data_IF_474010802164
#
_entry.id   IF_474010802164
#
_cell.length_a   1.000
_cell.length_b   1.000
_cell.length_c   1.000
_cell.angle_alpha   90.00
_cell.angle_beta   90.00
_cell.angle_gamma   90.00
#
_symmetry.space_group_name_H-M   'P 1'
#
loop_
_entity.id
_entity.type
_entity.pdbx_description
1 polymer ?
#
# COMPACT_ATOMS: atom_id res chain seq x y z
N UNK A 1 0.75 11.64 5.19
CA UNK A 1 -0.88 11.90 5.70
C UNK A 1 -1.47 10.11 5.42
N UNK A 2 -2.25 10.30 6.53
CA UNK A 2 -3.28 8.61 6.27
C UNK A 2 -3.78 8.70 5.39
N UNK A 3 -3.84 7.47 3.99
CA UNK A 3 -4.58 7.96 2.97
C UNK A 3 -5.73 7.26 3.16
N UNK A 4 -6.27 7.38 3.89
CA UNK A 4 -7.87 6.73 4.30
C UNK A 4 -8.41 7.96 4.72
N UNK A 5 -9.79 8.64 4.33
CA UNK A 5 -10.86 8.97 4.33
C UNK A 5 -11.62 8.64 6.03
N UNK A 6 -11.63 9.71 6.73
CA UNK A 6 -12.93 9.14 7.84
C UNK A 6 -14.40 9.15 7.18
N UNK A 7 -15.60 8.55 8.06
CA UNK A 7 -16.67 8.36 8.19
C UNK A 7 -17.36 9.78 7.76
N UNK A 8 -16.75 10.92 8.75
CA UNK A 8 -17.46 12.17 8.73
C UNK A 8 -17.14 13.16 7.11
N UNK A 9 -15.77 12.89 7.27
CA UNK A 9 -15.51 13.45 5.62
C UNK A 9 -16.02 12.53 4.31
N UNK A 10 -15.79 11.31 4.08
CA UNK A 10 -16.61 11.33 3.59
C UNK A 10 -18.56 11.42 3.61
N UNK A 11 -18.87 11.54 4.79
CA UNK A 11 -20.39 12.11 4.80
C UNK A 11 -20.31 13.36 3.84
N UNK A 12 -19.38 14.60 4.07
CA UNK A 12 -19.08 15.68 3.18
C UNK A 12 -19.00 15.44 2.13
N UNK A 13 -18.14 14.99 1.80
CA UNK A 13 -17.44 14.36 -0.21
C UNK A 13 -19.16 13.59 -0.58
N UNK A 14 -20.02 13.13 0.01
CA UNK A 14 -21.22 12.17 -1.13
C UNK A 14 -22.05 13.64 -0.75
N UNK A 15 -21.96 15.11 0.23
CA UNK A 15 -23.08 15.67 -0.36
C UNK A 15 -22.65 16.42 -1.44
N UNK A 16 -21.07 16.81 -2.05
CA UNK A 16 -20.42 17.01 -3.41
C UNK A 16 -21.01 15.99 -4.48
N UNK A 17 -20.83 14.95 -4.08
CA UNK A 17 -20.88 13.70 -5.41
C UNK A 17 -22.84 13.72 -5.42
N UNK A 18 -23.64 14.50 -5.00
CA UNK A 18 -25.21 14.49 -5.23
C UNK A 18 -25.06 15.38 -6.87
N UNK A 19 -24.04 16.23 -7.34
CA UNK A 19 -23.89 16.72 -8.64
C UNK A 19 -23.89 15.45 -9.67
N UNK A 20 -23.58 13.93 -9.47
CA UNK A 20 -23.51 12.81 -10.38
C UNK A 20 -25.41 11.97 -10.34
N UNK A 21 -25.87 13.07 -9.40
CA UNK A 21 -27.24 12.28 -9.34
C UNK A 21 -28.26 12.36 -10.99
N UNK A 22 -28.88 11.44 -11.21
CA UNK A 22 -29.78 11.81 -12.99
C UNK A 22 -28.10 11.17 -14.05
N UNK A 23 -27.10 11.39 -13.94
CA UNK A 23 -26.10 11.33 -14.44
C UNK A 23 -26.03 9.77 -14.85
N UNK A 24 -25.75 9.17 -16.50
CA UNK A 24 -25.18 8.13 -16.67
C UNK A 24 -24.01 7.59 -16.65
N UNK A 25 -23.87 6.62 -16.48
CA UNK A 25 -22.54 5.93 -16.02
C UNK A 25 -21.81 5.32 -17.92
N UNK A 26 -20.82 5.97 -18.72
CA UNK A 26 -20.63 6.35 -19.62
C UNK A 26 -19.45 5.36 -19.50
N UNK A 27 -18.41 5.35 -18.99
CA UNK A 27 -16.68 4.32 -18.89
C UNK A 27 -16.90 3.94 -17.77
N UNK A 28 -15.97 2.97 -17.81
CA UNK A 28 -15.30 2.64 -16.42
C UNK A 28 -14.24 2.48 -16.35
N UNK A 29 -13.04 2.49 -15.87
CA UNK A 29 -11.94 2.00 -15.70
C UNK A 29 -11.07 1.09 -14.70
N UNK A 30 -10.72 0.67 -15.01
CA UNK A 30 -9.27 -0.24 -13.22
C UNK A 30 -8.23 -0.04 -13.77
N UNK A 31 -7.41 0.30 -13.14
CA UNK A 31 -6.13 0.79 -13.81
C UNK A 31 -5.09 -0.51 -12.74
N UNK A 32 -3.98 -0.88 -13.38
CA UNK A 32 -3.34 -1.99 -12.66
C UNK A 32 -2.85 -2.03 -11.26
N UNK A 33 -3.29 -0.80 -10.37
CA UNK A 33 -2.66 -0.63 -8.57
C UNK A 33 -4.59 -0.58 -8.36
N UNK A 34 -5.34 -1.26 -9.46
CA UNK A 34 -6.47 -0.93 -8.75
C UNK A 34 -7.46 -0.07 -8.47
N UNK A 35 -6.80 0.97 -8.93
CA UNK A 35 -7.71 2.63 -9.11
C UNK A 35 -8.64 2.13 -9.88
N UNK A 36 -10.02 2.48 -9.31
CA UNK A 36 -11.12 2.65 -10.33
C UNK A 36 -11.21 4.07 -10.47
N UNK A 37 -12.12 4.31 -12.14
CA UNK A 37 -12.27 5.73 -12.83
C UNK A 37 -13.96 5.49 -13.22
N UNK A 38 -14.73 6.07 -12.67
CA UNK A 38 -15.99 6.21 -12.94
C UNK A 38 -16.41 7.32 -13.79
N UNK A 39 -16.66 7.30 -15.07
CA UNK A 39 -17.00 8.66 -15.95
C UNK A 39 -18.27 8.60 -15.57
N UNK A 40 -19.09 9.81 -15.34
CA UNK A 40 -19.88 10.32 -15.49
C UNK A 40 -20.45 11.56 -16.46
N UNK A 41 -22.01 10.94 -17.26
CA UNK A 41 -22.21 12.15 -17.80
C UNK A 41 -23.57 12.76 -17.83
N UNK A 42 -23.35 13.77 -16.86
CA UNK A 42 -24.61 14.56 -16.46
C UNK A 42 -24.69 15.70 -17.10
N UNK A 43 -26.45 15.64 -17.72
CA UNK A 43 -26.78 16.72 -18.24
C UNK A 43 -27.03 17.58 -17.78
N UNK A 44 -26.45 19.01 -18.43
CA UNK A 44 -25.65 20.64 -18.47
C UNK A 44 -24.79 20.51 -17.33
N UNK A 45 -24.22 19.65 -17.28
CA UNK A 45 -22.78 19.50 -16.41
C UNK A 45 -21.36 19.03 -17.49
N UNK A 46 -21.95 17.74 -18.46
CA UNK A 46 -21.02 17.47 -18.68
C UNK A 46 -20.39 16.11 -18.50
N UNK A 47 -18.87 15.78 -18.21
CA UNK A 47 -18.39 14.67 -18.19
C UNK A 47 -18.28 15.11 -16.74
N UNK A 48 -18.05 13.79 -15.66
CA UNK A 48 -18.11 13.64 -14.23
C UNK A 48 -17.33 12.91 -14.40
N UNK A 49 -15.75 12.87 -13.59
CA UNK A 49 -14.32 11.60 -13.36
C UNK A 49 -14.69 11.33 -11.99
N UNK A 50 -15.18 10.35 -11.09
CA UNK A 50 -15.09 10.10 -10.36
C UNK A 50 -13.61 9.07 -10.59
N UNK A 51 -12.73 9.23 -9.07
CA UNK A 51 -11.92 8.04 -8.98
C UNK A 51 -11.96 7.69 -7.65
N UNK A 52 -11.87 6.41 -7.45
CA UNK A 52 -12.33 5.51 -6.41
C UNK A 52 -10.94 4.51 -5.93
N UNK A 53 -10.44 4.07 -4.74
CA UNK A 53 -9.52 3.79 -4.12
C UNK A 53 -10.13 2.97 -3.34
N UNK A 54 -10.28 1.31 -3.87
CA UNK A 54 -11.02 0.62 -2.74
C UNK A 54 -10.03 0.96 -1.22
N UNK A 55 -10.92 0.59 0.07
CA UNK A 55 -9.86 0.56 1.01
C UNK A 55 -9.80 1.64 1.65
N UNK A 56 -10.15 2.95 0.71
CA UNK A 56 -8.78 4.77 1.04
C UNK A 56 -9.65 5.75 0.94
N UNK A 57 -9.59 5.50 -0.43
CA UNK A 57 -10.60 7.01 -0.76
C UNK A 57 -11.30 7.27 -2.15
N UNK A 58 -12.37 8.12 -2.65
CA UNK A 58 -13.07 8.36 -3.57
C UNK A 58 -13.23 9.97 -3.57
N UNK A 59 -13.03 10.70 -4.74
CA UNK A 59 -13.08 11.85 -5.08
C UNK A 59 -13.27 12.14 -6.39
N UNK A 60 -14.11 12.97 -6.70
CA UNK A 60 -14.03 14.10 -8.28
C UNK A 60 -12.69 14.24 -8.61
N UNK A 61 -12.54 13.83 -9.81
CA UNK A 61 -10.85 14.09 -10.25
C UNK A 61 -10.93 14.81 -11.70
N UNK A 62 -10.34 15.71 -12.33
CA UNK A 62 -9.73 16.33 -13.73
C UNK A 62 -8.86 15.71 -14.41
N UNK A 63 -8.12 14.63 -13.83
CA UNK A 63 -7.31 13.87 -13.34
C UNK A 63 -7.82 13.24 -14.44
N UNK A 64 -7.47 12.89 -15.73
CA UNK A 64 -7.69 11.74 -16.68
C UNK A 64 -6.90 10.16 -16.76
N UNK A 65 -7.13 9.27 -16.51
CA UNK A 65 -6.23 7.93 -15.84
C UNK A 65 -5.58 7.91 -17.35
N UNK A 66 -4.63 7.38 -17.64
CA UNK A 66 -3.75 6.98 -18.58
C UNK A 66 -4.48 5.18 -18.81
N UNK A 67 -5.37 4.90 -19.62
CA UNK A 67 -6.32 3.95 -19.65
C UNK A 67 -5.38 2.69 -19.73
N UNK A 68 -5.17 1.43 -19.44
CA UNK A 68 -4.67 0.31 -20.20
C UNK A 68 -5.37 -0.17 -20.96
N UNK A 69 -4.73 -0.65 -22.25
CA UNK A 69 -4.74 -0.97 -23.89
C UNK A 69 -5.68 -2.33 -23.66
N UNK A 70 -5.74 -3.24 -22.14
CA UNK A 70 -6.56 -4.14 -22.07
C UNK A 70 -7.07 -3.66 -20.77
N UNK A 71 -8.58 -3.96 -20.81
CA UNK A 71 -9.47 -3.61 -19.62
C UNK A 71 -9.72 -5.16 -19.28
N UNK A 72 -9.10 -4.86 -17.35
CA UNK A 72 -9.31 -5.74 -16.61
C UNK A 72 -10.33 -6.22 -16.65
N UNK A 73 -10.62 -7.74 -16.02
CA UNK A 73 -11.90 -9.00 -16.26
C UNK A 73 -12.74 -8.20 -15.12
N UNK A 74 -12.90 -7.46 -14.08
CA UNK A 74 -13.58 -7.37 -13.14
C UNK A 74 -14.17 -5.72 -13.38
N UNK A 75 -13.44 -4.73 -14.33
CA UNK A 75 -13.65 -3.54 -15.27
C UNK A 75 -14.93 -4.35 -16.24
N UNK A 76 -14.16 -4.95 -17.13
CA UNK A 76 -15.20 -5.39 -17.95
C UNK A 76 -16.53 -5.84 -17.79
N UNK A 77 -16.68 -6.97 -16.23
CA UNK A 77 -18.10 -6.83 -15.81
C UNK A 77 -19.04 -5.88 -15.36
N UNK A 78 -18.36 -5.09 -14.68
CA UNK A 78 -19.00 -3.81 -14.44
C UNK A 78 -19.52 -3.35 -15.86
N UNK A 79 -18.86 -2.95 -16.59
CA UNK A 79 -19.45 -2.53 -17.75
C UNK A 79 -20.28 -3.00 -18.55
N UNK A 80 -20.33 -4.65 -18.17
CA UNK A 80 -21.53 -5.55 -19.13
C UNK A 80 -22.85 -5.16 -18.18
N UNK A 81 -22.92 -4.96 -16.99
CA UNK A 81 -24.00 -4.57 -16.14
C UNK A 81 -24.74 -3.12 -15.69
N UNK A 82 -23.88 -2.09 -16.31
CA UNK A 82 -23.75 -0.53 -15.81
C UNK A 82 -23.17 0.26 -16.86
N UNK A 83 -22.91 0.20 -18.31
CA UNK A 83 -22.58 0.68 -18.74
C UNK A 83 -24.29 1.33 -19.45
N UNK A 84 -24.07 2.60 -19.59
CA UNK A 84 -25.08 3.36 -20.11
C UNK A 84 -26.24 3.52 -18.12
N UNK A 85 -25.88 2.96 -17.79
CA UNK A 85 -26.76 2.95 -15.89
C UNK A 85 -27.08 4.61 -16.06
N UNK A 86 -28.14 4.64 -15.70
CA UNK A 86 -28.69 6.17 -14.70
C UNK A 86 -28.43 6.22 -13.31
N UNK A 87 -27.62 7.03 -12.52
CA UNK A 87 -27.44 7.13 -11.22
C UNK A 87 -28.80 7.55 -10.44
N UNK A 88 -29.66 6.66 -10.11
CA UNK A 88 -30.21 7.86 -9.20
C UNK A 88 -30.35 7.97 -7.51
N UNK A 89 -29.42 7.39 -6.97
CA UNK A 89 -28.88 7.74 -5.56
C UNK A 89 -27.45 7.94 -5.55
N UNK A 90 -26.63 8.28 -5.12
CA UNK A 90 -25.36 8.23 -3.49
C UNK A 90 -25.78 8.40 -2.69
N UNK A 91 -25.32 7.12 -1.59
CA UNK A 91 -25.27 7.37 -0.60
C UNK A 91 -24.29 6.84 0.34
N UNK A 92 -24.49 7.20 1.79
CA UNK A 92 -23.07 6.47 2.61
C UNK A 92 -24.36 5.56 3.10
N UNK A 93 -23.46 4.61 3.74
CA UNK A 93 -24.54 3.28 4.23
C UNK A 93 -24.36 3.54 5.89
N UNK A 94 -25.08 3.90 6.67
CA UNK A 94 -24.62 3.67 8.41
C UNK A 94 -23.67 4.23 8.72
N UNK A 95 -23.66 5.77 7.91
CA UNK A 95 -22.36 6.57 8.41
C UNK A 95 -20.95 5.85 8.47
N UNK A 96 -20.67 4.49 7.88
CA UNK A 96 -19.62 3.75 7.24
C UNK A 96 -18.90 4.47 6.25
N UNK A 97 -17.86 4.05 6.47
CA UNK A 97 -16.66 4.35 4.90
C UNK A 97 -17.23 3.21 3.87
N UNK A 98 -18.48 3.45 3.98
CA UNK A 98 -19.36 2.61 2.68
C UNK A 98 -20.20 3.24 2.08
N UNK A 99 -20.01 3.36 0.26
CA UNK A 99 -20.80 4.09 -0.10
C UNK A 99 -21.86 3.20 -1.45
N UNK A 100 -22.81 3.42 -1.24
CA UNK A 100 -23.68 2.95 -2.10
C UNK A 100 -24.20 3.55 -3.34
N UNK A 101 -23.76 3.32 -4.80
CA UNK A 101 -24.42 3.99 -5.98
C UNK A 101 -25.70 2.82 -6.25
N UNK A 102 -26.71 3.49 -6.43
CA UNK A 102 -27.79 3.13 -6.80
C UNK A 102 -28.21 3.63 -8.39
N UNK A 103 -28.32 2.04 -9.25
CA UNK A 103 -28.21 2.48 -10.67
C UNK A 103 -29.72 1.84 -11.20
N UNK A 104 -30.70 2.59 -11.95
CA UNK A 104 -31.40 2.08 -12.92
C UNK A 104 -30.57 1.62 -14.17
N UNK A 105 -30.78 0.67 -14.61
CA UNK A 105 -30.57 -0.29 -15.75
C UNK A 105 -31.29 -0.47 -16.86
N UNK A 106 -31.68 -0.01 -18.07
CA UNK A 106 -32.65 -0.51 -18.94
C UNK A 106 -32.18 -1.65 -19.44
N UNK A 107 -32.44 -2.97 -19.13
CA UNK A 107 -32.28 -4.04 -20.10
C UNK A 107 -33.78 -4.64 -20.71
N UNK A 108 -34.40 -5.68 -20.66
CA UNK A 108 -35.18 -5.76 -21.55
C UNK A 108 -36.76 -4.97 -20.20
N UNK A 109 -36.47 -4.97 -19.07
CA UNK A 109 -37.08 -4.29 -18.22
C UNK A 109 -36.23 -3.89 -17.46
N UNK A 110 -37.22 -2.53 -16.82
CA UNK A 110 -36.03 -2.00 -15.40
C UNK A 110 -35.83 -2.67 -14.74
N UNK A 111 -34.34 -2.47 -14.39
CA UNK A 111 -33.80 -2.55 -13.03
C UNK A 111 -32.89 -2.11 -12.45
N UNK A 112 -32.86 -2.44 -11.01
CA UNK A 112 -32.38 -1.72 -10.10
C UNK A 112 -30.65 -2.09 -9.47
N UNK A 113 -29.83 -2.37 -9.74
CA UNK A 113 -28.51 -2.71 -8.93
C UNK A 113 -27.81 -1.45 -8.30
N UNK A 114 -26.82 -2.58 -7.65
CA UNK A 114 -25.78 -1.40 -6.58
C UNK A 114 -24.78 -1.25 -6.99
N UNK A 115 -24.21 -0.47 -7.27
CA UNK A 115 -22.63 -0.32 -6.52
C UNK A 115 -22.27 -0.39 -5.30
N UNK A 116 -21.85 -0.97 -4.56
CA UNK A 116 -21.17 -0.94 -2.94
C UNK A 116 -19.53 -0.62 -3.21
N UNK A 117 -19.18 0.35 -2.56
CA UNK A 117 -17.33 0.34 -2.66
C UNK A 117 -17.16 0.56 -0.58
N UNK A 118 -16.36 -0.13 -0.59
CA UNK A 118 -15.75 -0.51 0.86
C UNK A 118 -14.53 0.45 0.73
N UNK A 119 -14.10 1.75 1.75
CA UNK A 119 -13.16 2.30 1.78
C UNK A 119 -12.70 1.94 3.58
N UNK A 120 -12.41 0.73 3.69
CA UNK A 120 -11.77 0.59 4.60
C UNK A 120 -10.86 -0.84 4.50
N UNK A 121 -10.08 -1.26 5.76
CA UNK A 121 -9.51 -2.59 5.65
C UNK A 121 -8.86 -2.26 4.63
N UNK A 122 -8.85 -3.90 3.30
CA UNK A 122 -8.37 -4.27 2.12
C UNK A 122 -9.34 -3.51 0.98
N UNK A 123 -10.56 -3.00 1.55
CA UNK A 123 -11.63 -2.28 0.57
C UNK A 123 -12.24 -3.46 -0.60
N UNK A 124 -13.28 -2.95 -1.00
CA UNK A 124 -13.55 -3.91 -1.59
C UNK A 124 -15.05 -3.06 -3.14
N UNK A 125 -15.00 -3.15 -4.20
CA UNK A 125 -16.16 -3.34 -4.89
C UNK A 125 -16.94 -3.95 -5.40
N UNK A 126 -18.38 -3.93 -5.34
CA UNK A 126 -19.21 -5.26 -5.24
C UNK A 126 -21.00 -4.93 -6.05
N UNK A 127 -21.11 -5.81 -7.13
CA UNK A 127 -21.99 -4.88 -7.72
C UNK A 127 -23.40 -6.10 -7.04
N UNK A 128 -24.19 -5.57 -6.81
CA UNK A 128 -25.28 -6.37 -6.39
C UNK A 128 -26.52 -5.97 -7.15
N UNK A 129 -27.22 -7.08 -7.27
CA UNK A 129 -28.79 -6.45 -7.49
C UNK A 129 -29.79 -6.47 -7.34
N UNK A 130 -31.47 -6.24 -7.32
CA UNK A 130 -32.14 -5.82 -7.13
C UNK A 130 -32.73 -6.08 -5.55
N UNK A 131 -32.21 -7.43 -5.08
CA UNK A 131 -32.08 -8.57 -3.76
C UNK A 131 -31.40 -8.39 -3.26
N UNK A 132 -30.09 -7.18 -3.21
CA UNK A 132 -29.19 -6.83 -2.31
C UNK A 132 -28.05 -8.52 -2.41
N UNK A 133 -28.04 -9.29 -3.56
CA UNK A 133 -27.40 -10.44 -3.92
C UNK A 133 -25.89 -10.06 -4.21
N UNK A 134 -24.89 -10.40 -3.90
CA UNK A 134 -23.55 -9.98 -4.70
C UNK A 134 -23.45 -11.07 -6.15
N UNK A 135 -24.17 -10.16 -7.08
CA UNK A 135 -23.52 -10.70 -8.85
C UNK A 135 -22.00 -10.61 -8.99
N UNK A 136 -21.51 -9.59 -8.39
CA UNK A 136 -19.70 -9.97 -8.80
C UNK A 136 -19.29 -9.17 -7.40
N UNK A 137 -18.15 -9.78 -6.50
CA UNK A 137 -17.28 -8.68 -6.09
C UNK A 137 -16.39 -8.52 -7.06
N UNK A 138 -15.48 -7.76 -6.30
CA UNK A 138 -13.57 -7.64 -7.12
C UNK A 138 -13.08 -8.24 -6.02
N UNK A 139 -13.23 -8.56 -5.03
CA UNK A 139 -12.21 -9.88 -4.45
C UNK A 139 -13.42 -10.79 -3.61
N UNK A 140 -12.74 -12.16 -3.36
CA UNK A 140 -13.85 -12.73 -2.46
C UNK A 140 -12.49 -12.71 -0.86
N UNK A 141 -13.86 -11.86 0.36
CA UNK A 141 -13.05 -11.67 1.02
C UNK A 141 -13.94 -12.45 2.50
N UNK A 142 -13.38 -13.39 3.18
CA UNK A 142 -14.03 -14.05 4.07
C UNK A 142 -13.29 -13.30 5.50
N UNK A 143 -14.58 -13.09 6.65
CA UNK A 143 -14.04 -12.85 8.32
C UNK A 143 -15.10 -14.02 9.04
N UNK A 144 -14.67 -13.96 10.50
CA UNK A 144 -15.43 -14.97 11.19
C UNK A 144 -17.10 -14.41 10.48
N UNK A 145 -17.12 -12.92 10.85
CA UNK A 145 -18.97 -12.80 10.70
C UNK A 145 -19.39 -12.68 10.03
N UNK A 146 -18.27 -12.77 8.98
CA UNK A 146 -19.02 -12.05 7.49
C UNK A 146 -18.78 -12.65 6.35
N UNK A 147 -18.88 -12.97 5.26
CA UNK A 147 -18.49 -13.52 3.85
C UNK A 147 -19.50 -12.81 2.59
N UNK A 148 -18.28 -12.14 1.89
CA UNK A 148 -18.45 -11.50 0.97
C UNK A 148 -18.13 -12.73 -0.59
N UNK A 149 -18.76 -13.31 -1.09
CA UNK A 149 -18.95 -13.95 -2.29
C UNK A 149 -19.73 -13.66 -3.45
N UNK A 150 -19.40 -14.36 -4.60
CA UNK A 150 -20.78 -14.00 -5.87
C UNK A 150 -21.95 -15.01 -5.32
N UNK A 151 -22.81 -14.67 -5.92
CA UNK A 151 -24.24 -15.11 -5.37
C UNK A 151 -24.57 -15.12 -3.62
N UNK A 152 -24.20 -14.82 -3.43
CA UNK A 152 -24.46 -14.71 -1.45
C UNK A 152 -25.39 -13.15 -1.12
N UNK A 153 -26.12 -13.01 -0.25
CA UNK A 153 -26.75 -11.80 -0.15
C UNK A 153 -25.41 -11.15 0.77
N UNK A 154 -25.15 -9.76 0.19
CA UNK A 154 -24.37 -9.10 0.71
C UNK A 154 -24.98 -8.49 2.35
N UNK A 155 -24.56 -8.38 3.20
CA UNK A 155 -24.11 -8.10 4.68
C UNK A 155 -23.52 -6.87 4.70
N UNK A 156 -23.86 -5.81 5.78
CA UNK A 156 -23.51 -4.64 5.59
C UNK A 156 -22.75 -5.26 6.82
N UNK A 157 -21.48 -4.65 7.71
CA UNK A 157 -20.89 -4.58 8.79
C UNK A 157 -21.62 -3.92 9.64
N UNK A 158 -22.35 -4.87 10.83
CA UNK A 158 -23.06 -4.23 11.68
C UNK A 158 -22.51 -3.39 12.65
N UNK A 159 -23.06 -2.20 12.68
CA UNK A 159 -22.39 -1.09 14.26
C UNK A 159 -23.94 -0.96 15.02
N UNK A 160 -23.82 -1.04 16.05
CA UNK A 160 -24.66 -0.38 17.21
C UNK A 160 -24.86 0.85 17.41
N UNK A 161 -24.33 1.86 16.80
CA UNK A 161 -24.42 3.19 17.06
C UNK A 161 -24.21 3.78 15.51
N UNK A 162 -25.45 4.81 15.16
CA UNK A 162 -25.18 5.40 13.94
C UNK A 162 -25.30 6.88 14.37
N UNK A 163 -24.16 7.88 14.30
CA UNK A 163 -24.19 9.19 14.80
C UNK A 163 -25.89 10.23 14.17
N UNK A 164 -25.56 9.70 12.89
CA UNK A 164 -27.26 10.61 12.19
C UNK A 164 -28.54 10.07 12.84
N UNK A 165 -28.61 8.69 13.44
CA UNK A 165 -29.98 8.44 14.41
C UNK A 165 -29.52 8.26 15.64
N UNK A 166 -28.59 8.89 16.23
CA UNK A 166 -28.43 9.06 17.68
C UNK A 166 -29.25 10.23 18.64
N UNK A 167 -29.29 9.29 19.49
CA UNK A 167 -30.33 10.29 20.33
C UNK A 167 -29.74 10.54 21.51
N UNK A 168 -30.15 11.13 22.75
CA UNK A 168 -29.36 11.90 24.06
C UNK A 168 -29.77 10.26 25.07
N UNK A 169 -30.18 10.31 25.21
CA UNK A 169 -31.02 8.46 26.12
C UNK A 169 -29.58 7.22 24.88
N UNK A 170 -29.47 7.14 24.30
CA UNK A 170 -28.95 6.36 23.13
C UNK A 170 -27.04 6.96 23.46
N UNK A 171 -26.83 8.24 23.43
CA UNK A 171 -25.87 8.21 23.61
C UNK A 171 -25.52 8.47 25.24
N UNK A 172 -25.67 8.73 26.29
CA UNK A 172 -25.86 8.36 27.64
C UNK A 172 -26.36 7.40 27.81
N UNK A 173 -26.40 6.49 27.04
CA UNK A 173 -26.33 4.78 27.29
C UNK A 173 -25.10 4.35 26.59
N UNK A 174 -24.96 4.35 25.67
CA UNK A 174 -23.42 4.35 24.66
C UNK A 174 -22.00 4.58 25.99
N UNK A 175 -21.97 5.89 26.54
CA UNK A 175 -20.87 6.17 27.44
C UNK A 175 -21.06 5.63 28.81
N UNK A 176 -22.33 4.93 29.15
CA UNK A 176 -21.53 3.91 30.45
C UNK A 176 -21.80 2.64 30.54
N UNK A 177 -21.99 2.28 28.80
CA UNK A 177 -21.95 0.98 28.69
C UNK A 177 -20.53 0.33 27.33
N UNK A 178 -20.12 1.29 27.23
CA UNK A 178 -18.94 1.63 26.48
C UNK A 178 -18.14 0.94 27.49
N UNK A 179 -16.97 -0.07 26.45
CA UNK A 179 -15.61 -0.81 27.32
C UNK A 179 -14.51 0.79 27.38
N UNK A 180 -14.35 1.64 26.62
CA UNK A 180 -13.46 2.50 26.81
C UNK A 180 -13.05 3.36 27.71
N UNK A 181 -11.93 3.63 27.35
CA UNK A 181 -11.19 4.20 28.89
C UNK A 181 -11.24 5.71 29.02
N UNK A 182 -11.82 6.35 27.32
CA UNK A 182 -11.69 7.45 27.72
C UNK A 182 -12.60 8.00 26.83
N UNK A 183 -13.41 9.41 26.64
CA UNK A 183 -14.73 10.12 25.42
C UNK A 183 -14.04 10.20 24.00
N UNK A 184 -12.54 10.38 24.00
CA UNK A 184 -12.07 10.42 22.77
C UNK A 184 -12.11 8.88 22.18
N UNK A 185 -11.66 8.33 22.47
CA UNK A 185 -11.53 6.83 22.35
C UNK A 185 -12.72 6.04 22.18
N UNK A 186 -14.24 6.20 22.57
CA UNK A 186 -15.47 6.36 22.84
C UNK A 186 -15.76 6.68 21.42
N UNK A 187 -15.78 8.08 21.35
CA UNK A 187 -16.24 8.68 19.99
C UNK A 187 -15.38 8.22 18.75
N UNK A 188 -14.28 7.92 18.89
CA UNK A 188 -13.38 7.48 17.84
C UNK A 188 -14.04 6.49 17.40
N UNK A 189 -14.01 5.48 17.88
CA UNK A 189 -14.18 3.91 18.15
C UNK A 189 -15.84 3.62 17.50
N UNK A 190 -16.82 3.89 18.67
CA UNK A 190 -18.05 3.50 18.88
C UNK A 190 -19.15 3.93 17.87
N UNK A 191 -18.63 5.74 18.09
CA UNK A 191 -19.22 6.39 17.07
C UNK A 191 -18.92 6.62 15.31
N UNK A 192 -17.06 5.81 15.25
CA UNK A 192 -16.44 5.76 13.96
C UNK A 192 -16.28 7.23 13.52
N UNK A 193 -16.08 8.18 14.09
CA UNK A 193 -15.58 9.66 14.04
C UNK A 193 -13.78 9.37 13.27
N UNK A 194 -13.37 8.29 13.92
CA UNK A 194 -11.77 9.09 13.56
C UNK A 194 -11.34 9.81 14.69
N UNK A 195 -10.09 9.82 15.05
CA UNK A 195 -9.54 10.22 15.90
C UNK A 195 -9.59 11.97 16.21
N UNK A 196 -9.15 12.34 15.21
CA UNK A 196 -8.94 14.00 14.50
C UNK A 196 -10.54 14.51 15.06
N UNK A 197 -11.80 13.97 14.57
CA UNK A 197 -12.94 14.93 15.13
C UNK A 197 -13.40 14.37 15.89
N UNK A 198 -13.06 12.86 16.43
CA UNK A 198 -13.46 12.26 17.86
C UNK A 198 -12.75 13.85 19.14
N UNK A 199 -11.64 14.60 18.39
CA UNK A 199 -10.78 15.34 19.60
C UNK A 199 -12.07 16.64 19.71
N UNK A 200 -12.34 17.06 18.20
CA UNK A 200 -12.89 18.30 17.68
C UNK A 200 -14.03 17.98 18.45
N UNK A 201 -14.95 16.91 18.47
CA UNK A 201 -16.05 16.90 18.98
C UNK A 201 -16.07 16.66 20.52
N UNK A 202 -14.65 16.64 21.36
CA UNK A 202 -14.59 17.15 22.80
C UNK A 202 -14.15 18.32 22.62
N UNK A 203 -13.57 19.00 22.11
CA UNK A 203 -13.15 20.79 21.63
C UNK A 203 -14.78 21.08 21.61
N UNK A 204 -15.07 21.07 21.09
CA UNK A 204 -16.60 21.61 20.67
C UNK A 204 -17.80 21.76 22.20
N UNK A 205 -17.67 20.21 22.51
CA UNK A 205 -18.34 20.44 23.78
C UNK A 205 -17.46 20.55 24.85
N UNK A 206 -16.77 21.36 25.05
CA UNK A 206 -15.62 21.42 25.84
C UNK A 206 -15.38 20.63 27.36
N UNK A 207 -15.22 19.34 26.78
CA UNK A 207 -15.06 18.48 27.40
C UNK A 207 -13.53 17.78 27.28
N UNK A 208 -12.73 17.47 28.73
CA UNK A 208 -11.65 17.00 28.58
C UNK A 208 -11.62 15.44 27.65
N UNK A 209 -10.99 15.36 26.95
CA UNK A 209 -10.38 13.96 25.68
C UNK A 209 -10.26 12.81 27.30
N UNK A 210 -9.90 12.86 28.13
CA UNK A 210 -8.94 11.60 29.02
C UNK A 210 -10.25 11.45 29.93
N UNK A 211 -11.07 12.35 29.85
CA UNK A 211 -12.55 12.66 30.60
C UNK A 211 -12.73 10.45 30.32
N UNK A 212 -13.28 9.47 31.47
CA UNK A 212 -13.54 8.44 31.28
C UNK A 212 -15.49 8.86 30.73
N UNK A 213 -16.00 8.16 29.59
CA UNK A 213 -17.29 7.77 29.21
C UNK A 213 -18.54 7.71 30.48
N UNK A 214 -18.57 6.58 31.24
CA UNK A 214 -18.85 6.56 32.49
C UNK A 214 -19.53 7.77 33.54
N UNK A 215 -18.00 9.22 33.31
CA UNK A 215 -18.95 9.77 34.00
C UNK A 215 -19.12 11.14 33.47
N UNK A 216 -19.22 10.95 32.40
CA UNK A 216 -20.38 12.01 31.65
C UNK A 216 -21.56 12.38 32.26
N UNK A 217 -21.89 13.89 32.62
CA UNK A 217 -23.12 14.21 33.03
C UNK A 217 -24.33 14.60 32.61
N UNK A 218 -25.18 14.95 32.36
CA UNK A 218 -26.33 14.88 31.56
C UNK A 218 -26.15 16.44 30.43
N UNK A 219 -25.34 17.46 31.31
CA UNK A 219 -25.53 18.85 30.85
C UNK A 219 -24.77 18.64 29.68
N UNK A 220 -23.93 17.57 29.66
CA UNK A 220 -22.28 17.39 28.92
C UNK A 220 -23.07 17.13 27.67
N UNK A 221 -23.88 15.77 28.34
CA UNK A 221 -24.53 14.71 26.69
C UNK A 221 -25.08 15.89 25.86
N UNK A 222 -25.72 17.21 26.61
CA UNK A 222 -26.51 17.83 25.89
C UNK A 222 -25.47 18.97 24.96
N UNK A 223 -24.40 19.14 25.28
CA UNK A 223 -23.46 19.91 24.83
C UNK A 223 -23.26 18.87 23.83
N UNK A 224 -22.59 17.13 23.56
CA UNK A 224 -21.89 16.33 23.02
C UNK A 224 -23.44 16.34 21.37
N UNK A 225 -24.36 16.80 21.81
CA UNK A 225 -25.68 16.75 20.95
C UNK A 225 -24.98 17.68 19.98
N UNK A 226 -25.58 19.36 20.51
CA UNK A 226 -25.16 20.53 20.03
C UNK A 226 -24.14 20.68 19.14
N UNK A 227 -22.96 19.96 19.43
CA UNK A 227 -21.64 19.31 18.74
C UNK A 227 -21.50 18.61 17.65
N UNK A 228 -22.66 17.44 17.88
CA UNK A 228 -22.77 16.58 16.39
C UNK A 228 -23.78 17.66 15.72
N UNK A 229 -24.28 18.56 15.78
CA UNK A 229 -25.24 18.94 14.75
C UNK A 229 -24.03 19.75 14.12
N UNK A 230 -23.70 20.80 14.67
CA UNK A 230 -22.13 21.50 14.13
C UNK A 230 -21.55 20.70 13.32
N UNK A 231 -21.01 19.57 13.61
CA UNK A 231 -20.19 18.71 12.94
C UNK A 231 -20.59 18.07 11.72
N UNK A 232 -22.06 17.73 11.75
CA UNK A 232 -22.43 17.42 10.11
C UNK A 232 -22.99 18.40 9.73
N UNK A 233 -23.84 19.65 10.08
CA UNK A 233 -23.91 20.73 9.31
C UNK A 233 -23.29 22.38 8.75
N UNK A 234 -22.39 21.97 9.65
CA UNK A 234 -21.40 22.83 9.23
C UNK A 234 -20.89 23.74 7.60
N UNK A 235 -21.16 24.67 7.22
CA UNK A 235 -20.76 25.53 6.03
C UNK A 235 -19.69 24.58 5.83
N UNK A 236 -19.33 24.16 4.65
CA UNK A 236 -18.35 23.84 3.91
C UNK A 236 -16.88 25.24 3.87
N UNK A 237 -16.00 24.71 4.33
CA UNK A 237 -15.11 25.49 3.78
C UNK A 237 -13.61 24.35 4.15
N UNK A 238 -13.68 24.03 2.81
CA UNK A 238 -12.62 22.87 3.14
C UNK A 238 -11.11 23.34 2.71
N UNK A 239 -10.00 23.05 3.06
CA UNK A 239 -8.68 22.42 3.68
C UNK A 239 -7.59 21.62 3.40
N UNK A 240 -6.44 22.24 3.66
CA UNK A 240 -5.30 20.84 3.30
C UNK A 240 -5.05 21.69 4.64
N UNK A 241 -4.37 21.25 5.31
CA UNK A 241 -3.48 21.35 6.80
C UNK A 241 -2.05 20.58 6.75
N UNK A 242 -1.21 21.29 6.91
CA UNK A 242 -0.18 20.89 6.65
C UNK A 242 1.01 20.88 8.22
N UNK A 243 1.85 20.13 8.42
CA UNK A 243 3.05 20.18 9.30
C UNK A 243 3.71 20.79 9.67
N UNK A 244 3.54 21.63 11.13
CA UNK A 244 4.08 22.61 11.11
C UNK A 244 5.51 22.36 11.60
N UNK A 245 6.32 21.33 11.24
CA UNK A 245 7.60 21.02 10.62
C UNK A 245 8.31 21.21 9.14
N UNK A 246 9.35 21.58 8.72
CA UNK A 246 10.16 21.76 7.75
C UNK A 246 10.48 20.30 7.30
N UNK A 247 10.46 19.99 5.80
CA UNK A 247 9.54 20.24 5.28
C UNK A 247 8.35 19.97 5.39
N UNK A 248 7.32 20.62 5.10
CA UNK A 248 5.78 20.67 5.06
C UNK A 248 5.25 19.69 4.62
N UNK A 249 4.69 18.33 5.14
CA UNK A 249 3.99 17.70 4.83
C UNK A 249 2.51 18.02 4.69
N UNK A 250 1.66 17.04 4.26
CA UNK A 250 0.08 17.29 4.27
C UNK A 250 -0.49 16.46 6.13
N UNK A 251 -1.14 16.81 6.64
CA UNK A 251 -1.16 16.71 7.59
C UNK A 251 -2.43 15.12 7.80
N UNK A 252 -3.54 16.37 7.43
CA UNK A 252 -5.22 16.35 6.74
C UNK A 252 -5.81 17.36 5.72
N UNK A 253 -6.57 16.46 5.04
CA UNK A 253 -7.88 17.38 4.68
C UNK A 253 -8.86 17.07 5.25
N UNK A 254 -9.44 18.60 5.49
CA UNK A 254 -10.58 18.79 6.58
C UNK A 254 -11.82 19.67 5.91
N UNK A 255 -13.40 19.18 5.87
CA UNK A 255 -14.50 19.83 5.50
C UNK A 255 -14.37 21.39 5.79
N UNK A 256 -13.85 22.08 6.84
CA UNK A 256 -14.27 23.10 7.75
C UNK A 256 -12.94 23.21 8.96
N UNK A 257 -12.55 24.39 9.25
CA UNK A 257 -11.67 24.73 10.22
C UNK A 257 -12.12 23.71 11.40
N UNK A 258 -10.91 23.37 12.19
CA UNK A 258 -11.09 22.47 13.45
C UNK A 258 -10.36 23.41 14.43
N UNK A 259 -11.16 23.40 15.81
CA UNK A 259 -9.90 23.70 16.32
C UNK A 259 -8.60 22.96 16.81
N UNK A 260 -8.85 21.87 16.59
CA UNK A 260 -7.77 20.37 17.11
C UNK A 260 -6.41 21.03 15.85
N UNK A 261 -6.65 21.71 14.71
CA UNK A 261 -5.68 22.07 13.75
C UNK A 261 -5.12 23.30 14.09
N UNK A 262 -5.58 23.96 15.21
CA UNK A 262 -5.18 25.21 15.59
C UNK A 262 -3.50 25.51 15.84
N UNK A 263 -3.18 26.82 14.73
CA UNK A 263 -1.84 27.16 14.74
C UNK A 263 -1.22 25.98 13.58
N UNK A 264 -1.87 25.52 13.12
CA UNK A 264 -1.31 24.44 11.66
C UNK A 264 -1.69 25.84 10.42
N UNK A 265 -0.52 25.13 9.50
CA UNK A 265 -0.79 26.06 8.52
C UNK A 265 -1.80 25.04 7.15
N UNK A 266 -2.85 26.29 6.75
CA UNK A 266 -4.18 25.80 6.07
C UNK A 266 -3.42 26.33 4.82
N UNK A 267 -4.07 25.59 3.87
CA UNK A 267 -4.41 26.15 2.23
C UNK A 267 -5.51 25.84 1.94
N UNK A 268 -6.72 26.67 1.65
CA UNK A 268 -7.81 27.20 1.11
C UNK A 268 -8.18 26.04 -0.47
N UNK A 269 -9.16 24.91 -0.07
CA UNK A 269 -9.11 24.96 -1.23
C UNK A 269 -11.44 24.92 -1.90
N UNK A 270 -11.39 25.05 -2.92
CA UNK A 270 -12.88 25.37 -3.53
C UNK A 270 -13.82 24.14 -3.36
N UNK A 271 -13.11 22.80 -2.95
CA UNK A 271 -13.98 21.48 -2.67
C UNK A 271 -13.83 20.71 -2.03
N UNK A 272 -14.19 20.10 -1.14
CA UNK A 272 -13.00 18.48 -0.64
C UNK A 272 -12.71 17.83 -2.11
N UNK A 273 -13.68 17.15 -3.00
CA UNK A 273 -13.11 16.70 -4.25
C UNK A 273 -11.67 17.80 -4.97
N UNK A 274 -11.82 19.03 -4.55
CA UNK A 274 -10.11 19.55 -5.16
C UNK A 274 -9.09 19.23 -4.44
N UNK A 275 -9.50 19.57 -2.93
CA UNK A 275 -8.42 19.34 -2.01
C UNK A 275 -7.38 17.78 -1.90
N UNK A 276 -8.89 16.58 -2.18
CA UNK A 276 -8.70 15.12 -2.18
C UNK A 276 -7.78 15.42 -3.63
N UNK A 277 -8.09 15.78 -4.92
CA UNK A 277 -7.52 15.70 -6.00
C UNK A 277 -5.82 15.85 -6.41
N UNK A 278 -5.91 17.78 -5.27
CA UNK A 278 -4.33 18.29 -5.86
C UNK A 278 -3.30 16.79 -4.52
N UNK A 279 -3.57 16.42 -3.30
CA UNK A 279 -3.31 15.71 -2.40
C UNK A 279 -3.21 14.28 -3.04
N UNK A 280 -4.04 13.81 -3.04
CA UNK A 280 -4.05 12.14 -4.01
C UNK A 280 -3.16 12.04 -5.30
N UNK A 281 -3.59 13.11 -6.01
CA UNK A 281 -2.27 13.24 -7.32
C UNK A 281 -0.95 13.27 -7.16
N UNK A 282 -0.73 14.56 -6.63
CA UNK A 282 0.80 14.38 -5.98
C UNK A 282 0.90 13.32 -5.44
N UNK A 283 0.79 12.59 -4.53
CA UNK A 283 0.77 11.36 -3.81
C UNK A 283 1.37 10.66 -5.05
N UNK A 284 0.32 9.98 -6.09
CA UNK A 284 0.32 8.86 -6.64
C UNK A 284 1.81 9.33 -7.81
N UNK A 285 1.72 10.71 -8.11
CA UNK A 285 3.37 10.94 -9.28
C UNK A 285 4.38 10.46 -8.48
N UNK A 286 4.88 10.88 -6.91
CA UNK A 286 5.84 10.84 -5.99
C UNK A 286 5.48 9.44 -6.06
N UNK A 287 4.74 8.67 -6.06
CA UNK A 287 5.03 6.90 -5.86
C UNK A 287 5.46 6.43 -6.95
N UNK A 288 5.08 7.06 -8.35
CA UNK A 288 5.38 6.38 -9.60
C UNK A 288 6.97 6.94 -9.80
N UNK A 289 7.24 8.06 -9.00
CA UNK A 289 8.88 8.58 -9.19
C UNK A 289 9.71 7.15 -8.44
N UNK A 290 9.48 7.32 -7.46
CA UNK A 290 10.18 6.54 -6.54
C UNK A 290 10.21 4.90 -6.79
N UNK A 291 9.03 4.52 -7.42
CA UNK A 291 9.02 3.18 -7.58
C UNK A 291 10.04 3.44 -8.89
N UNK A 292 10.06 3.76 -10.04
CA UNK A 292 11.33 4.15 -10.93
C UNK A 292 12.83 3.73 -10.67
N UNK A 293 12.66 4.83 -9.90
CA UNK A 293 14.19 4.61 -8.84
C UNK A 293 14.05 3.57 -8.53
N UNK A 294 13.36 3.15 -7.69
CA UNK A 294 13.96 1.72 -6.96
C UNK A 294 14.31 0.37 -8.39
N UNK A 295 13.45 0.46 -9.16
CA UNK A 295 13.39 -0.58 -9.91
C UNK A 295 14.99 0.10 -11.01
N UNK A 296 15.37 1.36 -11.05
CA UNK A 296 16.80 1.44 -11.41
C UNK A 296 17.36 1.50 -10.71
N UNK A 297 17.77 1.24 -9.03
CA UNK A 297 18.29 1.07 -8.13
C UNK A 297 19.04 -0.49 -8.15
N UNK A 298 17.54 -1.23 -8.33
CA UNK A 298 18.00 -3.03 -8.12
C UNK A 298 18.78 -3.27 -9.11
N UNK A 299 18.80 -2.63 -10.46
CA UNK A 299 19.20 -2.83 -11.74
C UNK A 299 21.10 -2.46 -11.34
N UNK A 300 20.83 -1.24 -10.85
CA UNK A 300 22.66 -1.39 -10.29
C UNK A 300 23.24 -2.19 -9.19
N UNK A 301 22.38 -2.40 -8.29
CA UNK A 301 23.14 -3.54 -7.28
C UNK A 301 23.04 -5.01 -7.92
N UNK A 302 22.56 -5.34 -9.08
CA UNK A 302 23.16 -6.32 -9.51
C UNK A 302 24.60 -6.18 -10.50
N UNK A 303 24.84 -5.04 -10.91
CA UNK A 303 25.53 -4.78 -11.43
C UNK A 303 27.16 -4.49 -10.66
N UNK A 304 26.60 -3.91 -9.51
CA UNK A 304 27.96 -3.86 -8.33
C UNK A 304 28.30 -5.22 -7.72
N UNK A 305 27.40 -5.90 -7.89
CA UNK A 305 27.50 -7.64 -7.49
C UNK A 305 28.68 -7.78 -8.26
N UNK A 306 28.22 -7.93 -9.67
CA UNK A 306 29.05 -8.25 -11.07
C UNK A 306 29.96 -7.98 -11.10
N UNK A 307 30.56 -6.69 -10.36
CA UNK A 307 31.81 -5.99 -10.51
C UNK A 307 32.88 -6.41 -9.51
N UNK A 308 31.81 -6.58 -8.62
CA UNK A 308 32.93 -7.02 -7.21
C UNK A 308 33.01 -8.41 -7.50
N UNK A 309 32.42 -9.31 -7.98
CA UNK A 309 32.69 -10.58 -8.48
C UNK A 309 33.80 -10.87 -9.45
N UNK A 310 33.74 -9.82 -10.26
CA UNK A 310 34.80 -9.93 -11.10
C UNK A 310 35.82 -9.31 -10.99
N UNK A 311 36.07 -8.73 -9.73
CA UNK A 311 37.75 -8.08 -9.33
C UNK A 311 38.21 -8.98 -8.26
N UNK A 312 37.14 -9.78 -7.72
CA UNK A 312 37.85 -10.65 -6.65
C UNK A 312 38.60 -11.51 -7.56
N UNK A 313 38.04 -12.24 -8.84
CA UNK A 313 38.60 -13.11 -10.10
C UNK A 313 40.01 -12.49 -10.25
N UNK A 314 39.75 -11.48 -10.75
CA UNK A 314 41.19 -10.75 -11.35
C UNK A 314 42.29 -10.54 -10.41
N UNK A 315 41.86 -10.25 -9.15
CA UNK A 315 42.85 -10.21 -7.99
C UNK A 315 43.24 -11.70 -8.05
N UNK A 316 42.73 -12.95 -7.77
CA UNK A 316 43.11 -14.40 -7.80
C UNK A 316 44.08 -14.32 -8.98
N UNK A 317 43.37 -14.16 -9.84
CA UNK A 317 44.13 -14.95 -11.30
C UNK A 317 45.32 -14.39 -11.60
N UNK A 318 45.50 -12.59 -10.99
CA UNK A 318 47.04 -12.28 -10.82
C UNK A 318 47.95 -12.52 -9.65
N UNK A 319 47.22 -12.97 -8.84
CA UNK A 319 48.19 -13.74 -7.59
C UNK A 319 48.25 -15.27 -8.03
N UNK A 320 47.62 -15.70 -8.78
CA UNK A 320 48.07 -17.19 -9.53
C UNK A 320 49.19 -17.19 -10.33
N UNK A 321 49.17 -15.88 -11.25
CA UNK A 321 49.85 -15.19 -12.33
C UNK A 321 51.55 -15.05 -11.40
N UNK A 322 51.63 -14.23 -10.26
CA UNK A 322 52.59 -13.89 -9.54
C UNK A 322 53.50 -15.30 -8.86
N UNK A 323 52.91 -16.10 -8.54
CA UNK A 323 52.94 -17.16 -8.30
C UNK A 323 53.70 -18.38 -9.30
N UNK A 324 53.03 -18.06 -10.56
CA UNK A 324 53.53 -18.71 -11.51
C UNK A 324 54.54 -18.65 -11.92
N UNK A 325 54.93 -16.74 -12.01
CA UNK A 325 56.09 -16.59 -12.23
C UNK A 325 57.02 -16.55 -11.39
N UNK A 326 56.95 -16.88 -9.62
CA UNK A 326 58.12 -16.75 -9.53
C UNK A 326 58.69 -18.67 -9.21
N UNK A 327 57.72 -19.39 -9.04
CA UNK A 327 58.26 -20.60 -9.37
C UNK A 327 58.91 -21.16 -10.54
N UNK A 328 58.31 -20.29 -11.93
CA UNK A 328 59.09 -20.01 -13.43
C UNK A 328 60.55 -19.68 -13.04
N UNK A 329 61.01 -18.51 -12.19
CA UNK A 329 61.81 -17.75 -11.85
C UNK A 329 62.86 -19.00 -11.18
N UNK A 330 62.27 -19.44 -10.08
CA UNK A 330 62.78 -20.33 -8.82
C UNK A 330 63.70 -21.41 -10.16
N UNK A 331 62.67 -21.85 -10.74
CA UNK A 331 63.22 -23.19 -11.44
C UNK A 331 64.01 -22.65 -12.55
N UNK A 332 64.20 -21.54 -13.01
CA UNK A 332 65.57 -21.06 -14.08
C UNK A 332 66.84 -20.72 -13.11
N UNK A 333 66.60 -20.15 -12.37
CA UNK A 333 67.89 -20.18 -11.61
C UNK A 333 68.63 -21.22 -10.97
N UNK A 334 67.62 -22.71 -10.94
CA UNK A 334 68.20 -24.12 -10.59
C UNK A 334 68.26 -25.18 -11.81
N UNK A 335 67.88 -24.40 -12.55
CA UNK A 335 67.96 -25.22 -13.70
C UNK A 335 69.04 -26.88 -13.46
N UNK A 336 70.09 -26.09 -13.37
CA UNK A 336 71.08 -27.36 -13.56
C UNK A 336 70.78 -28.30 -12.47
N UNK A 337 70.65 -28.19 -11.09
CA UNK A 337 70.80 -28.81 -10.20
C UNK A 337 68.93 -29.76 -10.82
N UNK A 338 68.12 -28.76 -11.00
CA UNK A 338 66.76 -29.89 -10.89
C UNK A 338 66.59 -30.49 -11.99
N UNK A 339 67.53 -30.26 -13.04
CA UNK A 339 67.96 -31.30 -14.60
C UNK A 339 68.20 -32.26 -13.95
N UNK A 340 69.86 -32.54 -13.30
CA UNK A 340 70.03 -33.29 -12.27
C UNK A 340 69.31 -34.10 -11.19
N UNK A 341 68.64 -33.81 -10.76
CA UNK A 341 67.53 -34.49 -9.83
C UNK A 341 66.42 -35.41 -11.00
N UNK A 342 66.13 -34.53 -11.59
CA UNK A 342 64.96 -35.22 -12.50
C UNK A 342 66.12 -36.45 -13.98
N UNK A 343 67.19 -36.50 -14.15
CA UNK A 343 67.91 -37.12 -14.43
C UNK A 343 68.17 -38.41 -13.74
N UNK A 344 68.42 -38.16 -12.43
CA UNK A 344 69.17 -38.82 -11.34
C UNK A 344 67.88 -40.24 -11.11
N UNK A 345 66.87 -39.37 -10.96
CA UNK A 345 65.55 -40.00 -10.62
C UNK A 345 64.79 -40.82 -11.39
N UNK A 346 65.04 -40.13 -12.76
CA UNK A 346 64.49 -41.16 -14.11
C UNK A 346 65.63 -42.40 -14.07
N UNK A 347 66.70 -42.34 -13.75
CA UNK A 347 67.53 -43.50 -13.85
C UNK A 347 67.38 -44.56 -12.93
N UNK A 348 66.90 -44.12 -11.58
CA UNK A 348 66.51 -44.64 -10.55
C UNK A 348 65.39 -45.75 -10.42
N UNK A 349 64.27 -44.79 -11.73
CA UNK A 349 63.18 -45.83 -11.65
C UNK A 349 63.70 -46.72 -12.73
N UNK A 350 64.29 -46.97 -13.60
CA UNK A 350 64.72 -47.89 -14.31
C UNK A 350 64.66 -49.26 -13.64
N UNK A 351 65.38 -49.05 -12.15
CA UNK A 351 65.86 -50.42 -11.17
C UNK A 351 64.78 -50.30 -10.29
N UNK A 352 64.12 -49.08 -9.49
CA UNK A 352 63.71 -49.36 -8.40
C UNK A 352 62.02 -48.69 -8.50
N UNK A 353 61.12 -49.05 -7.58
CA UNK A 353 60.07 -48.88 -7.02
C UNK A 353 60.06 -47.62 -6.71
N UNK A 354 58.92 -46.74 -6.85
CA UNK A 354 58.90 -45.34 -6.34
C UNK A 354 58.72 -44.99 -4.46
N UNK A 355 58.61 -46.63 -3.57
CA UNK A 355 59.04 -46.35 -2.38
C UNK A 355 60.21 -47.11 -1.90
N UNK A 356 61.18 -47.58 -2.87
CA UNK A 356 62.27 -47.70 -2.88
C UNK A 356 62.72 -46.81 -2.95
N UNK A 357 62.58 -46.02 -4.23
CA UNK A 357 63.56 -44.19 -4.10
C UNK A 357 63.25 -43.44 -2.78
N UNK A 358 62.05 -43.36 -2.34
CA UNK A 358 61.42 -42.71 -1.72
C UNK A 358 62.30 -43.17 -0.08
N UNK A 359 62.08 -44.57 0.43
CA UNK A 359 63.39 -44.81 1.23
C UNK A 359 64.35 -44.52 0.73
N UNK A 360 65.71 -44.31 0.37
CA UNK A 360 66.69 -43.68 -0.25
C UNK A 360 67.03 -42.80 -0.18
N UNK A 361 65.80 -41.66 -0.84
CA UNK A 361 65.77 -40.44 -0.57
C UNK A 361 65.76 -40.05 0.86
N UNK A 362 64.95 -40.37 1.80
CA UNK A 362 64.93 -39.99 3.15
C UNK A 362 66.34 -39.24 3.93
N UNK A 363 66.33 -38.12 4.28
CA UNK A 363 66.84 -37.14 5.10
C UNK A 363 67.46 -36.62 3.93
N UNK A 364 67.26 -36.42 2.61
CA UNK A 364 67.84 -35.26 1.53
C UNK A 364 66.81 -34.05 2.16
N UNK A 365 68.05 -32.74 1.77
CA UNK A 365 67.87 -31.65 2.04
C UNK A 365 67.23 -31.01 0.68
N UNK A 366 67.07 -31.77 -0.48
CA UNK A 366 66.78 -30.77 -1.63
C UNK A 366 65.48 -31.59 -2.56
N UNK A 367 65.19 -33.08 -1.88
CA UNK A 367 64.08 -33.48 -2.48
C UNK A 367 63.35 -33.75 -1.06
N UNK A 368 62.36 -33.28 -0.78
CA UNK A 368 61.56 -33.48 0.49
C UNK A 368 60.24 -33.73 0.47
N UNK A 369 60.32 -34.40 -0.91
CA UNK A 369 58.72 -35.79 -0.93
C UNK A 369 58.65 -36.19 -2.11
N UNK A 370 58.35 -37.03 -2.57
CA UNK A 370 57.32 -37.78 -3.61
C UNK A 370 56.11 -37.86 -3.05
N UNK A 371 55.35 -38.00 -4.28
CA UNK A 371 54.01 -38.55 -4.77
C UNK A 371 54.13 -39.80 -5.53
N UNK A 372 53.67 -40.97 -5.16
CA UNK A 372 54.17 -42.45 -6.24
C UNK A 372 52.78 -42.40 -6.44
N UNK A 373 51.82 -41.68 -6.67
CA UNK A 373 50.71 -41.66 -7.65
C UNK A 373 50.64 -40.90 -8.58
N UNK A 374 51.20 -39.50 -8.75
CA UNK A 374 50.83 -38.50 -9.04
C UNK A 374 52.27 -39.19 -9.92
N UNK A 375 53.36 -39.76 -9.35
CA UNK A 375 54.81 -39.38 -9.95
C UNK A 375 55.46 -37.96 -9.51
N UNK A 376 55.22 -37.23 -8.95
CA UNK A 376 56.01 -35.92 -8.41
C UNK A 376 56.79 -35.81 -7.85
N UNK A 377 57.92 -35.00 -7.61
CA UNK A 377 58.84 -35.12 -7.36
C UNK A 377 58.98 -33.51 -5.83
N UNK A 378 58.97 -33.77 -4.68
CA UNK A 378 59.01 -32.30 -4.25
C UNK A 378 60.01 -31.66 -3.98
N UNK A 379 61.10 -30.47 -4.58
CA UNK A 379 62.20 -30.11 -4.40
C UNK A 379 61.92 -28.78 -3.11
N UNK A 380 63.00 -28.42 -2.28
CA UNK A 380 63.14 -27.59 -1.42
C UNK A 380 64.58 -26.84 -2.19
N UNK A 381 64.19 -25.72 -2.71
CA UNK A 381 65.12 -24.74 -3.43
C UNK A 381 65.67 -23.29 -3.23
#
# INVERSE_FOLDING_TARGET
>A
MKEEISSLLLYHIIKELQILKEGKLDKLYQMPDHDFYLQFHVTGRGKQLLRVVPGKYLYLTTGKPDSPQTPLGYCMYLRKYLHSARLKAVQQKEFERIIEFVFEVKEETIKTRKLVVELFSKGNILLLDDQNKIMSPLETQVWKDRTIRAKEPYVYPKKEYNIREMDKPMLKKLCHTTTKDSLVTCFAMDLGLGGAYAEELCLLAKLKKVKKPRDIQDTEIDHVFEAFDSLLNTVLKPAIVYTSELPKQVLNIIPFPLQVYEGHETKDAASLNAALDEVFTTITFEKAAQAEKKVKNTKLDKVEVIITEQQKRVNGLQKEAEEGQRKGELLYENYPVVTEILATIKKAREKYTWAEIKEKLKGNTVVVGIDEKEGTVMVDL
#
